data_IF_546784041029
#
_entry.id   IF_546784041029
#
_cell.length_a   1.000
_cell.length_b   1.000
_cell.length_c   1.000
_cell.angle_alpha   90.00
_cell.angle_beta   90.00
_cell.angle_gamma   90.00
#
_symmetry.space_group_name_H-M   'P 1'
#
loop_
_entity.id
_entity.type
_entity.pdbx_description
1 polymer ?
#
# COMPACT_ATOMS: atom_id res chain seq x y z
N UNK A 1 -6.76 -44.38 -8.14
CA UNK A 1 -7.42 -45.60 -6.84
C UNK A 1 -8.84 -45.63 -7.88
N UNK A 2 -8.64 -46.90 -8.73
CA UNK A 2 -9.87 -47.20 -9.79
C UNK A 2 -10.98 -47.71 -8.49
N UNK A 3 -12.01 -47.63 -8.15
CA UNK A 3 -13.19 -47.98 -7.62
C UNK A 3 -13.92 -48.99 -8.54
N UNK A 4 -13.91 -50.28 -7.97
CA UNK A 4 -14.44 -51.32 -8.43
C UNK A 4 -16.55 -50.66 -8.68
N UNK A 5 -16.54 -51.23 -9.90
CA UNK A 5 -18.22 -50.64 -10.83
C UNK A 5 -19.37 -51.28 -9.77
N UNK A 6 -19.03 -51.91 -9.14
CA UNK A 6 -20.56 -52.35 -7.95
C UNK A 6 -20.59 -51.38 -7.27
N UNK A 7 -19.70 -50.63 -6.64
CA UNK A 7 -19.82 -49.78 -5.74
C UNK A 7 -19.77 -48.30 -5.89
N UNK A 8 -20.01 -47.88 -7.50
CA UNK A 8 -19.56 -47.30 -7.94
C UNK A 8 -21.00 -46.46 -7.83
N UNK A 9 -22.10 -46.50 -7.61
CA UNK A 9 -23.19 -45.43 -7.49
C UNK A 9 -23.49 -45.01 -5.87
N UNK A 10 -23.07 -45.81 -5.15
CA UNK A 10 -23.19 -46.10 -3.64
C UNK A 10 -21.97 -44.72 -3.50
N UNK A 11 -20.94 -44.79 -3.39
CA UNK A 11 -20.02 -44.29 -3.74
C UNK A 11 -20.59 -42.48 -3.98
N UNK A 12 -20.71 -42.13 -5.46
CA UNK A 12 -21.22 -41.27 -6.05
C UNK A 12 -22.63 -40.52 -4.91
N UNK A 13 -23.44 -41.68 -4.51
CA UNK A 13 -24.31 -40.64 -3.51
C UNK A 13 -24.10 -40.08 -2.27
N UNK A 14 -22.85 -41.04 -1.66
CA UNK A 14 -22.05 -40.59 0.03
C UNK A 14 -21.36 -39.81 -0.67
N UNK A 15 -20.28 -39.09 -1.74
CA UNK A 15 -19.56 -37.79 -2.01
C UNK A 15 -20.84 -36.90 -2.21
N UNK A 16 -21.73 -36.62 -2.74
CA UNK A 16 -23.08 -36.25 -3.04
C UNK A 16 -23.08 -35.43 -1.74
N UNK A 17 -23.72 -36.00 -0.88
CA UNK A 17 -24.12 -36.05 0.62
C UNK A 17 -23.03 -35.22 1.32
N UNK A 18 -21.61 -35.51 1.13
CA UNK A 18 -20.66 -35.23 1.77
C UNK A 18 -20.34 -34.17 1.27
N UNK A 19 -20.28 -33.48 0.11
CA UNK A 19 -20.42 -32.53 -0.22
C UNK A 19 -21.49 -31.45 -0.61
N UNK A 20 -22.85 -31.75 -0.02
CA UNK A 20 -24.12 -30.80 0.50
C UNK A 20 -24.32 -30.81 1.82
N UNK A 21 -23.74 -31.50 2.60
CA UNK A 21 -23.07 -31.60 4.02
C UNK A 21 -22.37 -30.02 4.29
N UNK A 22 -21.36 -30.04 3.98
CA UNK A 22 -20.09 -29.26 3.40
C UNK A 22 -20.60 -28.02 3.04
N UNK A 23 -21.34 -27.98 1.77
CA UNK A 23 -22.18 -26.74 1.31
C UNK A 23 -23.11 -26.46 2.01
N UNK A 24 -23.64 -26.71 2.97
CA UNK A 24 -24.89 -26.39 3.96
C UNK A 24 -24.44 -25.64 5.32
N UNK A 25 -23.02 -26.34 5.94
CA UNK A 25 -22.39 -25.18 6.88
C UNK A 25 -21.44 -24.06 6.16
N UNK A 26 -20.77 -24.04 4.70
CA UNK A 26 -20.68 -23.24 4.20
C UNK A 26 -21.64 -21.52 4.82
N UNK A 27 -22.51 -22.21 3.91
CA UNK A 27 -23.82 -21.16 3.61
C UNK A 27 -24.24 -20.89 5.13
N UNK A 28 -23.97 -21.43 6.28
CA UNK A 28 -24.88 -20.95 7.54
C UNK A 28 -23.27 -20.22 8.12
N UNK A 29 -21.91 -20.19 7.56
CA UNK A 29 -21.10 -19.34 7.62
C UNK A 29 -20.51 -18.47 7.00
N UNK A 30 -21.47 -17.88 6.14
CA UNK A 30 -20.86 -17.13 4.65
C UNK A 30 -21.35 -15.51 5.17
N UNK A 31 -19.91 -15.27 5.28
CA UNK A 31 -19.61 -13.61 6.00
C UNK A 31 -20.07 -12.69 4.94
N UNK A 32 -20.55 -11.33 5.57
CA UNK A 32 -21.34 -10.17 5.32
C UNK A 32 -20.20 -9.72 3.89
N UNK A 33 -21.01 -9.29 2.94
CA UNK A 33 -19.84 -8.21 1.64
C UNK A 33 -19.21 -6.96 2.21
N UNK A 34 -19.54 -6.70 3.37
CA UNK A 34 -18.98 -5.71 4.12
C UNK A 34 -17.94 -6.17 4.72
N UNK A 35 -17.37 -7.19 5.21
CA UNK A 35 -16.75 -7.54 5.72
C UNK A 35 -15.56 -8.04 4.60
N UNK A 36 -15.93 -8.63 3.93
CA UNK A 36 -14.96 -8.81 2.58
C UNK A 36 -14.55 -7.64 2.27
N UNK A 37 -14.94 -6.51 1.95
CA UNK A 37 -14.58 -5.16 2.03
C UNK A 37 -13.55 -4.77 3.15
N UNK A 38 -14.10 -4.72 4.11
CA UNK A 38 -13.23 -4.49 4.86
C UNK A 38 -11.61 -5.27 5.38
N UNK A 39 -11.84 -6.96 4.88
CA UNK A 39 -10.75 -7.51 4.90
C UNK A 39 -10.19 -7.43 3.42
N UNK A 40 -10.42 -6.28 2.52
CA UNK A 40 -9.72 -6.26 0.91
C UNK A 40 -9.55 -7.83 0.16
N UNK A 41 -10.98 -8.42 0.39
CA UNK A 41 -10.80 -9.49 -0.75
C UNK A 41 -11.80 -8.80 -1.80
N UNK A 42 -13.18 -7.96 -1.60
CA UNK A 42 -13.56 -7.48 -2.25
C UNK A 42 -13.50 -5.84 -2.47
N UNK A 43 -13.16 -4.92 -3.50
CA UNK A 43 -13.58 -3.41 -4.40
C UNK A 43 -14.45 -2.89 -3.30
N UNK A 44 -14.22 -2.16 -2.60
CA UNK A 44 -15.41 -1.04 -2.55
C UNK A 44 -16.14 0.13 -3.45
N UNK A 45 -16.47 -1.22 -3.97
CA UNK A 45 -17.69 -0.37 -5.58
C UNK A 45 -18.42 -0.49 -4.96
N UNK A 46 -19.38 0.59 -4.94
CA UNK A 46 -21.35 0.64 -4.86
C UNK A 46 -21.75 -0.51 -6.24
N UNK A 47 -22.46 -0.90 -5.46
CA UNK A 47 -22.81 -2.32 -6.46
C UNK A 47 -23.63 -2.32 -8.15
N UNK A 48 -23.35 -1.04 -8.03
CA UNK A 48 -23.49 -0.30 -9.92
C UNK A 48 -23.00 -0.21 -10.80
N UNK A 49 -21.42 -0.82 -10.77
CA UNK A 49 -20.15 -1.13 -11.02
C UNK A 49 -20.36 -2.54 -11.64
N UNK A 50 -20.58 -3.14 -12.88
CA UNK A 50 -20.14 -4.28 -13.72
C UNK A 50 -18.71 -4.86 -13.19
N UNK A 51 -18.93 -6.42 -12.92
CA UNK A 51 -17.95 -7.10 -12.31
C UNK A 51 -16.97 -7.12 -13.41
N UNK A 52 -16.87 -7.35 -14.30
CA UNK A 52 -15.56 -6.96 -15.43
C UNK A 52 -14.61 -5.98 -15.68
N UNK A 53 -15.18 -4.42 -14.88
CA UNK A 53 -14.79 -3.41 -15.08
C UNK A 53 -14.16 -3.40 -13.52
N UNK A 54 -14.29 -3.90 -12.81
CA UNK A 54 -13.84 -3.41 -11.33
C UNK A 54 -12.07 -3.58 -11.23
N UNK A 55 -11.37 -4.58 -12.14
CA UNK A 55 -9.99 -4.92 -11.93
C UNK A 55 -9.40 -3.62 -13.46
N UNK A 56 -10.80 -3.16 -14.12
CA UNK A 56 -9.87 -2.00 -14.46
C UNK A 56 -9.26 -0.93 -13.76
N UNK A 57 -10.73 -0.16 -13.51
CA UNK A 57 -11.43 0.67 -12.20
C UNK A 57 -9.93 0.65 -10.97
N UNK A 58 -9.98 -0.35 -10.41
CA UNK A 58 -8.78 -0.80 -9.97
C UNK A 58 -7.22 0.05 -10.18
N UNK A 59 -7.25 -1.00 -11.37
CA UNK A 59 -5.66 -0.39 -12.25
C UNK A 59 -5.49 1.04 -12.51
N UNK A 60 -6.56 1.37 -13.27
CA UNK A 60 -6.66 3.06 -13.18
C UNK A 60 -6.94 3.99 -11.84
N UNK A 61 -7.23 3.59 -10.56
CA UNK A 61 -6.86 4.25 -9.67
C UNK A 61 -5.65 4.01 -9.28
N UNK A 62 -5.13 3.07 -9.19
CA UNK A 62 -4.05 2.75 -8.72
C UNK A 62 -2.67 3.85 -9.88
N UNK A 63 -2.48 3.85 -10.97
CA UNK A 63 -2.23 5.12 -11.75
C UNK A 63 -2.09 6.09 -11.38
N UNK A 64 -2.97 6.59 -11.22
CA UNK A 64 -3.11 7.97 -10.79
C UNK A 64 -2.58 8.18 -9.47
N UNK A 65 -2.60 7.89 -8.30
CA UNK A 65 -2.14 7.58 -6.96
C UNK A 65 -0.30 7.58 -7.73
N UNK A 66 -0.29 6.46 -8.19
CA UNK A 66 1.41 6.49 -8.16
C UNK A 66 1.84 7.85 -9.26
N UNK A 67 1.37 8.63 -10.20
CA UNK A 67 1.52 10.08 -10.77
C UNK A 67 1.58 10.64 -9.87
N UNK A 68 0.57 10.71 -9.06
CA UNK A 68 0.62 12.10 -8.13
C UNK A 68 1.65 11.81 -6.82
N UNK A 69 1.99 10.35 -6.55
CA UNK A 69 3.05 10.39 -5.45
C UNK A 69 4.67 10.69 -6.19
N UNK A 70 4.82 10.69 -7.96
CA UNK A 70 5.77 10.40 -8.47
C UNK A 70 5.85 12.06 -8.42
N UNK A 71 4.61 12.71 -8.92
CA UNK A 71 4.98 14.30 -8.96
C UNK A 71 5.51 14.89 -7.75
N UNK A 72 4.71 14.23 -6.23
CA UNK A 72 5.09 14.85 -4.92
C UNK A 72 6.97 14.35 -4.88
N UNK A 73 7.53 13.59 -5.45
CA UNK A 73 8.79 12.71 -5.01
C UNK A 73 9.63 13.25 -5.60
N UNK A 74 9.54 14.43 -7.01
CA UNK A 74 9.85 14.89 -7.84
C UNK A 74 10.37 16.51 -7.13
N UNK A 75 9.49 16.85 -6.42
CA UNK A 75 9.49 18.16 -5.85
C UNK A 75 9.49 18.22 -4.20
N UNK A 76 10.44 16.87 -3.21
CA UNK A 76 10.54 16.52 -2.63
C UNK A 76 11.52 17.29 -1.94
N UNK A 77 11.61 18.34 -0.94
CA UNK A 77 12.57 19.12 -0.57
C UNK A 77 13.97 18.30 -0.13
N UNK A 78 14.73 19.58 -0.03
CA UNK A 78 16.27 19.19 -0.09
C UNK A 78 16.32 19.14 1.32
N UNK A 79 17.60 18.38 1.90
CA UNK A 79 18.29 18.76 3.34
C UNK A 79 18.39 19.75 3.41
N UNK A 80 19.29 20.54 2.71
CA UNK A 80 19.68 21.86 3.24
C UNK A 80 18.09 22.94 3.53
N UNK A 81 17.39 22.22 2.53
CA UNK A 81 15.81 23.29 3.06
C UNK A 81 14.92 22.46 4.55
N UNK A 82 15.47 21.81 4.76
CA UNK A 82 14.62 21.19 5.91
C UNK A 82 15.55 21.79 6.90
N UNK A 83 16.60 21.82 7.23
CA UNK A 83 17.42 22.41 8.17
C UNK A 83 16.61 24.26 8.41
N UNK A 84 16.74 24.88 7.26
CA UNK A 84 16.15 25.97 7.21
C UNK A 84 14.61 26.25 7.15
N UNK A 85 13.99 25.29 7.03
CA UNK A 85 12.42 25.22 7.65
C UNK A 85 12.20 24.53 9.39
N UNK A 86 14.00 24.51 10.07
CA UNK A 86 13.80 23.86 11.34
C UNK A 86 13.17 22.72 11.80
N UNK A 87 13.54 21.59 10.80
CA UNK A 87 12.60 20.46 10.79
C UNK A 87 13.88 19.37 10.85
N UNK A 88 15.23 19.95 10.54
CA UNK A 88 16.50 18.73 10.53
C UNK A 88 17.21 19.69 11.24
N UNK A 89 18.06 19.40 12.19
CA UNK A 89 18.74 20.00 13.08
C UNK A 89 20.51 19.14 12.92
N UNK A 90 21.32 20.13 12.52
CA UNK A 90 22.60 19.65 12.30
C UNK A 90 23.53 20.12 13.77
N UNK A 91 25.07 20.41 12.98
CA UNK A 91 25.95 21.15 13.75
C UNK A 91 25.85 22.95 14.08
N UNK A 92 25.69 23.35 15.33
CA UNK A 92 25.37 24.55 15.61
C UNK A 92 25.71 25.57 14.83
N UNK A 93 27.41 25.40 14.23
CA UNK A 93 27.85 26.06 13.15
C UNK A 93 27.21 26.23 11.93
N UNK A 94 26.96 25.10 11.39
CA UNK A 94 26.60 24.81 10.33
C UNK A 94 24.76 24.77 9.98
N UNK A 95 24.05 25.02 11.04
CA UNK A 95 22.78 25.54 11.19
C UNK A 95 22.97 27.27 10.94
N UNK A 96 23.23 27.79 11.69
CA UNK A 96 23.38 29.24 11.68
C UNK A 96 23.91 29.36 10.49
N UNK A 97 24.91 29.06 9.75
CA UNK A 97 25.20 29.08 8.26
C UNK A 97 24.31 28.94 7.32
N UNK A 98 23.41 28.05 7.53
CA UNK A 98 21.97 27.74 6.66
C UNK A 98 20.74 28.61 6.60
N UNK A 99 20.69 28.87 7.83
CA UNK A 99 19.66 29.75 8.33
C UNK A 99 19.97 31.13 8.31
N UNK A 100 21.15 31.71 7.73
CA UNK A 100 21.31 33.09 7.38
C UNK A 100 22.01 34.03 8.44
N UNK A 101 21.58 33.60 9.66
CA UNK A 101 22.25 34.46 11.12
C UNK A 101 23.72 34.58 11.22
N UNK A 102 24.27 35.77 9.77
CA UNK A 102 25.42 36.47 10.34
C UNK A 102 26.70 35.61 10.68
N UNK A 103 27.13 35.60 9.36
CA UNK A 103 28.64 35.56 9.39
C UNK A 103 29.35 36.63 9.84
N UNK A 104 29.38 37.22 10.83
CA UNK A 104 30.42 37.71 11.56
C UNK A 104 31.76 36.51 11.51
N UNK A 105 32.40 36.56 10.15
CA UNK A 105 33.52 35.77 10.40
C UNK A 105 34.45 36.86 10.41
N UNK A 106 35.11 36.60 11.10
CA UNK A 106 36.41 37.91 11.37
C UNK A 106 37.30 37.53 10.14
N UNK A 107 37.65 38.77 9.53
CA UNK A 107 38.38 38.19 8.36
C UNK A 107 39.46 38.19 9.63
N UNK A 108 40.42 36.86 9.04
CA UNK A 108 41.59 36.54 9.19
C UNK A 108 41.99 35.82 7.52
N UNK A 109 42.06 36.41 6.70
CA UNK A 109 42.77 36.29 5.54
C UNK A 109 44.35 36.20 6.44
N UNK A 110 45.20 35.05 6.90
CA UNK A 110 46.47 35.47 6.75
C UNK A 110 47.08 34.37 6.09
N UNK A 111 47.24 34.92 4.79
CA UNK A 111 47.92 34.27 4.04
C UNK A 111 49.83 34.58 4.08
N UNK A 112 50.31 34.96 5.84
CA UNK A 112 51.41 35.32 5.65
C UNK A 112 52.13 34.22 6.72
N UNK A 113 52.95 33.47 6.49
CA UNK A 113 53.49 32.11 7.10
C UNK A 113 53.08 31.32 7.26
N UNK A 114 53.29 30.02 6.50
CA UNK A 114 53.89 28.74 6.45
C UNK A 114 53.55 27.93 5.16
#
# INVERSE_FOLDING_TARGET
MNTPTAFYEQRQRLDMAKKHDILKQKMQRRPDREELVRQHILEDAPGNIDPSLVEKQKQLKRARIADAISDHLCQRPGPLELVRANILHTTEPLEKAVKGESWLLPAVCCWEYC
#
